data_IF_386127406823
#
_entry.id   IF_386127406823
#
_cell.length_a   1.000
_cell.length_b   1.000
_cell.length_c   1.000
_cell.angle_alpha   90.00
_cell.angle_beta   90.00
_cell.angle_gamma   90.00
#
_symmetry.space_group_name_H-M   'P 1'
#
loop_
_entity.id
_entity.type
_entity.pdbx_description
1 polymer ?
#
# COMPACT_ATOMS: atom_id res chain seq x y z
N UNK A 1 38.97 9.74 55.30
CA UNK A 1 38.38 10.75 56.51
C UNK A 1 36.70 10.77 55.63
N UNK A 2 36.22 10.14 56.17
CA UNK A 2 34.28 10.53 56.50
C UNK A 2 33.80 11.00 55.29
N UNK A 3 33.32 10.67 54.78
CA UNK A 3 31.12 9.75 55.12
C UNK A 3 30.06 11.05 55.24
N UNK A 4 29.51 10.97 54.23
CA UNK A 4 28.49 11.22 54.57
C UNK A 4 27.46 10.92 53.75
N UNK A 5 26.22 10.22 53.90
CA UNK A 5 25.53 9.44 52.86
C UNK A 5 23.94 10.68 53.21
N UNK A 6 23.35 10.56 51.97
CA UNK A 6 21.95 10.85 51.90
C UNK A 6 21.07 10.22 50.92
N UNK A 7 19.98 9.29 52.09
CA UNK A 7 19.23 8.51 51.14
C UNK A 7 18.06 9.40 51.32
N UNK A 8 17.38 9.79 49.94
CA UNK A 8 16.08 10.47 49.38
C UNK A 8 15.12 9.76 48.75
N UNK A 9 13.96 9.36 48.51
CA UNK A 9 12.98 8.54 48.34
C UNK A 9 13.34 8.27 46.49
N UNK A 10 12.88 7.53 46.02
CA UNK A 10 12.20 7.05 44.86
C UNK A 10 11.25 7.40 44.41
N UNK A 11 10.59 8.32 43.93
CA UNK A 11 9.77 8.54 42.69
C UNK A 11 9.65 7.93 41.85
N UNK A 12 8.88 6.92 41.78
CA UNK A 12 8.07 6.02 40.31
C UNK A 12 7.85 6.58 39.70
N UNK A 13 8.10 7.61 38.79
CA UNK A 13 7.48 8.24 37.55
C UNK A 13 7.71 7.11 36.24
N UNK A 14 6.08 6.61 36.13
CA UNK A 14 6.30 5.92 34.80
C UNK A 14 6.20 7.14 34.08
N UNK A 15 7.30 6.93 32.93
CA UNK A 15 7.36 7.61 31.96
C UNK A 15 6.34 6.85 30.77
N UNK A 16 5.30 7.94 30.15
CA UNK A 16 4.16 7.63 29.19
C UNK A 16 5.22 6.76 28.01
N UNK A 17 4.60 5.33 28.03
CA UNK A 17 5.32 4.44 26.77
C UNK A 17 4.59 5.67 25.27
N UNK A 18 5.80 5.73 24.93
CA UNK A 18 5.79 6.83 23.98
C UNK A 18 5.43 6.08 22.64
N UNK A 19 4.01 7.24 22.47
CA UNK A 19 2.90 7.64 21.56
C UNK A 19 3.41 7.28 19.77
N UNK A 20 4.79 7.34 19.61
CA UNK A 20 4.93 7.13 18.25
C UNK A 20 5.10 5.56 18.31
N UNK A 21 5.71 4.95 19.21
CA UNK A 21 5.77 3.23 18.93
C UNK A 21 3.95 2.88 18.51
N UNK A 22 3.06 3.56 19.09
CA UNK A 22 1.81 3.33 19.13
C UNK A 22 0.96 3.21 18.06
N UNK A 23 1.58 4.47 16.68
CA UNK A 23 1.38 4.83 15.63
C UNK A 23 1.67 3.68 14.65
N UNK A 24 3.11 3.24 14.67
CA UNK A 24 3.37 2.43 13.97
C UNK A 24 2.63 0.62 14.32
N UNK A 25 2.40 0.49 15.89
CA UNK A 25 1.72 -0.49 16.09
C UNK A 25 0.04 0.08 15.29
N UNK A 26 -0.56 0.74 15.46
CA UNK A 26 -1.37 1.28 15.12
C UNK A 26 -1.96 1.36 13.56
N UNK A 27 -0.75 1.58 12.59
CA UNK A 27 -0.90 1.30 11.40
C UNK A 27 -0.46 -0.22 10.98
N UNK A 28 0.33 -0.85 11.53
CA UNK A 28 0.80 -2.40 11.78
C UNK A 28 -0.20 -3.15 11.92
N UNK A 29 -1.45 -2.94 13.58
CA UNK A 29 -2.23 -3.15 14.20
C UNK A 29 -3.63 -3.29 13.77
N UNK A 30 -3.76 -1.42 13.17
CA UNK A 30 -4.97 -1.17 12.07
C UNK A 30 -4.88 -2.07 11.41
N UNK A 31 -3.82 -2.61 11.07
CA UNK A 31 -4.36 -4.30 9.94
C UNK A 31 -4.66 -5.22 11.33
N UNK A 32 -5.67 -5.00 11.84
CA UNK A 32 -6.70 -6.17 12.69
C UNK A 32 -6.47 -7.61 11.82
N UNK A 33 -5.94 -7.97 10.73
CA UNK A 33 -5.38 -8.85 9.76
C UNK A 33 -4.38 -9.92 10.77
N UNK A 34 -3.60 -9.13 12.17
CA UNK A 34 -2.46 -10.30 12.72
C UNK A 34 -3.47 -10.96 13.23
N UNK A 35 -4.95 -10.83 13.69
CA UNK A 35 -5.69 -11.85 14.27
C UNK A 35 -6.57 -12.63 13.01
N UNK A 36 -6.82 -12.07 12.20
CA UNK A 36 -7.27 -12.07 10.70
C UNK A 36 -6.39 -13.55 9.74
N UNK A 37 -5.67 -13.69 9.62
CA UNK A 37 -4.58 -14.16 8.92
C UNK A 37 -3.66 -15.35 9.84
N UNK A 38 -4.31 -15.39 10.97
CA UNK A 38 -3.12 -16.77 11.91
C UNK A 38 -3.05 -17.81 10.86
N UNK A 39 -3.90 -18.44 9.72
CA UNK A 39 -3.62 -20.03 9.76
C UNK A 39 -3.01 -19.96 8.78
N UNK A 40 -2.86 -19.21 7.38
CA UNK A 40 -2.01 -19.02 5.92
C UNK A 40 -0.05 -18.86 6.11
N UNK A 41 -0.43 -18.38 7.16
CA UNK A 41 1.55 -18.33 7.05
C UNK A 41 2.22 -18.41 9.24
N UNK A 42 2.24 -19.57 8.94
CA UNK A 42 3.10 -19.82 10.68
C UNK A 42 4.67 -19.43 10.50
N UNK A 43 5.30 -18.87 11.38
CA UNK A 43 6.76 -18.80 11.25
C UNK A 43 7.49 -19.39 11.64
N UNK A 44 6.90 -20.82 11.95
CA UNK A 44 7.38 -21.64 12.75
C UNK A 44 8.29 -23.04 11.50
N UNK A 45 9.43 -23.06 10.88
CA UNK A 45 10.49 -23.64 10.66
C UNK A 45 10.98 -23.18 9.02
N UNK A 46 12.12 -23.41 9.05
CA UNK A 46 12.90 -23.30 7.44
C UNK A 46 12.61 -24.11 7.28
N UNK A 47 11.60 -25.16 6.36
CA UNK A 47 12.06 -25.57 5.29
C UNK A 47 12.05 -24.83 4.14
N UNK A 48 13.21 -25.70 3.32
CA UNK A 48 13.34 -24.94 1.83
C UNK A 48 12.37 -25.22 0.85
N UNK A 49 11.77 -24.08 0.83
CA UNK A 49 10.05 -24.22 -0.43
C UNK A 49 10.60 -24.70 -1.75
N UNK A 50 11.48 -24.84 -2.38
CA UNK A 50 11.72 -25.53 -3.32
C UNK A 50 12.37 -26.92 -3.29
N UNK A 51 11.34 -27.82 -3.43
CA UNK A 51 11.31 -28.86 -4.21
C UNK A 51 9.90 -28.49 -5.15
N UNK A 52 10.71 -28.61 -6.44
CA UNK A 52 9.78 -28.53 -7.69
C UNK A 52 10.18 -29.82 -7.93
N UNK A 53 8.93 -30.66 -8.11
CA UNK A 53 8.12 -32.09 -8.34
C UNK A 53 8.97 -31.48 -10.00
N UNK A 54 9.78 -32.08 -10.47
CA UNK A 54 10.38 -32.67 -12.52
C UNK A 54 9.05 -33.29 -12.43
N UNK A 55 8.18 -32.69 -12.84
CA UNK A 55 6.57 -33.65 -13.80
C UNK A 55 6.97 -33.55 -15.17
N UNK A 56 6.90 -34.50 -16.15
CA UNK A 56 6.74 -34.88 -17.68
C UNK A 56 6.70 -33.32 -18.92
N UNK A 57 7.30 -33.30 -19.63
CA UNK A 57 6.94 -31.76 -20.18
C UNK A 57 6.09 -32.33 -20.83
N UNK A 58 4.61 -31.99 -20.73
CA UNK A 58 3.45 -31.61 -21.83
C UNK A 58 3.49 -30.27 -22.04
N UNK A 59 3.13 -30.09 -22.94
CA UNK A 59 2.80 -28.45 -22.97
C UNK A 59 1.72 -27.89 -22.58
N UNK A 60 1.55 -26.91 -21.38
CA UNK A 60 0.28 -26.56 -21.24
C UNK A 60 -0.63 -25.57 -21.94
N UNK A 61 -1.79 -25.72 -22.46
CA UNK A 61 -2.88 -25.82 -22.65
C UNK A 61 -3.08 -23.78 -22.02
N UNK A 62 -3.20 -22.71 -23.09
CA UNK A 62 -2.83 -21.35 -22.94
C UNK A 62 -3.62 -20.87 -21.87
N UNK A 63 -3.71 -21.26 -20.26
CA UNK A 63 -4.37 -20.40 -19.21
C UNK A 63 -3.57 -19.73 -18.98
N UNK A 64 -3.99 -18.91 -18.61
CA UNK A 64 -3.47 -16.96 -18.71
C UNK A 64 -3.01 -16.67 -17.35
N UNK A 65 -1.83 -15.76 -17.60
CA UNK A 65 -0.95 -15.09 -16.47
C UNK A 65 -1.50 -15.42 -14.94
N UNK A 66 -2.84 -14.98 -14.88
CA UNK A 66 -3.71 -15.34 -13.60
C UNK A 66 -3.36 -16.78 -12.81
N UNK A 67 -3.33 -17.78 -13.15
CA UNK A 67 -3.27 -18.91 -12.87
C UNK A 67 -1.63 -19.41 -11.97
N UNK A 68 -0.35 -18.37 -12.70
CA UNK A 68 0.74 -18.73 -12.33
C UNK A 68 1.26 -17.55 -11.08
N UNK A 69 0.62 -16.47 -11.47
CA UNK A 69 0.84 -15.73 -10.30
C UNK A 69 0.18 -16.61 -8.73
N UNK A 70 -1.11 -16.96 -8.46
CA UNK A 70 -1.70 -17.68 -7.41
C UNK A 70 -0.83 -19.22 -7.20
N UNK A 71 -0.06 -19.80 -8.12
CA UNK A 71 0.89 -20.95 -7.63
C UNK A 71 1.43 -20.69 -6.89
N UNK A 72 2.29 -19.73 -7.41
CA UNK A 72 3.53 -18.63 -6.72
C UNK A 72 3.01 -18.77 -5.13
N UNK A 73 2.20 -18.86 -4.99
CA UNK A 73 1.58 -18.25 -3.11
C UNK A 73 1.43 -20.00 -2.81
N UNK A 74 1.40 -21.04 -3.49
CA UNK A 74 1.76 -22.17 -2.58
C UNK A 74 -0.20 -22.93 -2.27
N UNK A 75 0.13 -24.02 -2.10
CA UNK A 75 -1.50 -24.62 -1.24
C UNK A 75 -0.85 -24.52 0.00
N UNK A 76 -1.93 -24.16 0.65
CA UNK A 76 -2.32 -24.35 2.18
C UNK A 76 -3.37 -24.46 2.65
N UNK A 77 -2.89 -26.21 3.27
CA UNK A 77 -3.98 -26.91 3.75
C UNK A 77 -5.39 -27.17 3.54
N UNK A 78 -5.92 -28.07 3.47
CA UNK A 78 -7.23 -28.80 4.09
C UNK A 78 -8.41 -27.88 4.31
N UNK A 79 -9.13 -27.18 3.82
CA UNK A 79 -10.24 -26.23 3.59
C UNK A 79 -10.20 -25.54 2.58
N UNK A 80 -11.13 -25.27 1.42
CA UNK A 80 -11.37 -24.65 -0.10
C UNK A 80 -10.81 -23.34 0.98
N UNK A 81 -9.98 -22.97 0.48
CA UNK A 81 -9.26 -21.99 0.79
C UNK A 81 -10.10 -20.37 -0.68
N UNK A 82 -10.94 -19.84 -0.48
CA UNK A 82 -11.94 -18.87 -1.07
C UNK A 82 -10.97 -17.44 -2.47
N UNK A 83 -9.12 -17.71 -1.34
CA UNK A 83 -8.65 -17.15 -2.36
C UNK A 83 -8.47 -17.37 -3.64
N UNK A 84 -8.28 -18.10 -4.69
CA UNK A 84 -8.36 -17.99 -6.09
C UNK A 84 -9.50 -17.26 -6.02
N UNK A 85 -10.88 -17.20 -6.10
CA UNK A 85 -12.32 -16.73 -6.11
C UNK A 85 -11.83 -15.29 -6.22
N UNK A 86 -11.05 -14.79 -5.04
CA UNK A 86 -11.28 -13.42 -4.58
C UNK A 86 -9.79 -12.97 -5.26
N UNK A 87 -8.74 -13.76 -6.14
CA UNK A 87 -8.12 -13.22 -6.75
C UNK A 87 -8.57 -12.61 -8.23
N UNK A 88 -9.39 -13.95 -8.85
CA UNK A 88 -10.16 -13.59 -9.96
C UNK A 88 -10.96 -12.27 -10.06
N UNK A 89 -11.83 -12.25 -8.75
CA UNK A 89 -12.57 -10.80 -8.59
C UNK A 89 -11.74 -10.25 -8.47
N UNK A 90 -10.89 -9.88 -7.84
CA UNK A 90 -9.98 -8.38 -7.70
C UNK A 90 -8.95 -8.06 -8.99
N UNK A 91 -9.15 -9.16 -10.05
CA UNK A 91 -8.13 -8.80 -11.42
C UNK A 91 -9.39 -8.26 -12.63
N UNK A 92 -10.78 -9.35 -12.30
CA UNK A 92 -12.17 -8.91 -13.00
C UNK A 92 -11.87 -7.74 -14.07
N UNK A 93 -11.41 -6.54 -13.32
CA UNK A 93 -11.49 -5.14 -14.28
C UNK A 93 -10.48 -4.76 -15.01
N UNK A 94 -9.56 -5.29 -14.87
CA UNK A 94 -8.16 -5.24 -15.52
C UNK A 94 -8.56 -5.66 -17.01
N UNK A 95 -7.66 -4.09 -17.33
CA UNK A 95 -7.84 -4.01 -18.94
C UNK A 95 -7.27 -5.01 -19.95
N UNK A 96 -6.49 -5.75 -19.28
CA UNK A 96 -5.94 -7.09 -20.19
C UNK A 96 -6.09 -8.44 -19.34
N UNK A 97 -5.98 -9.58 -20.54
CA UNK A 97 -6.49 -10.95 -19.63
C UNK A 97 -5.16 -11.37 -19.23
N UNK A 98 -4.38 -10.50 -19.15
CA UNK A 98 -2.98 -10.49 -18.65
C UNK A 98 -3.07 -9.60 -17.22
N UNK A 99 -2.92 -9.73 -15.93
CA UNK A 99 -2.69 -8.80 -15.10
C UNK A 99 -1.37 -7.96 -15.24
N UNK A 100 -0.09 -8.60 -15.80
CA UNK A 100 1.01 -8.31 -15.83
C UNK A 100 1.79 -8.19 -17.15
N UNK A 101 2.72 -7.59 -18.01
CA UNK A 101 2.99 -7.94 -19.28
C UNK A 101 4.85 -7.58 -19.11
N UNK A 102 5.27 -8.70 -19.28
CA UNK A 102 6.58 -7.92 -19.70
C UNK A 102 6.41 -7.98 -21.05
N UNK A 103 7.49 -6.83 -21.45
CA UNK A 103 7.79 -6.61 -22.53
C UNK A 103 9.20 -6.63 -22.75
N UNK A 104 10.19 -6.99 -23.98
CA UNK A 104 11.45 -7.73 -23.88
C UNK A 104 11.61 -6.82 -25.34
N UNK A 105 12.72 -6.12 -24.86
CA UNK A 105 13.49 -4.80 -25.61
C UNK A 105 14.32 -5.21 -26.46
N UNK A 106 15.54 -4.13 -27.05
CA UNK A 106 17.04 -4.86 -27.41
C UNK A 106 17.07 -4.34 -26.17
N UNK A 107 18.98 -5.63 -26.38
CA UNK A 107 20.05 -5.84 -25.62
C UNK A 107 19.56 -6.49 -24.03
N UNK A 108 18.87 -7.48 -24.24
CA UNK A 108 18.11 -8.39 -23.18
C UNK A 108 17.48 -7.11 -22.15
N UNK A 109 17.32 -5.84 -21.92
CA UNK A 109 16.76 -4.99 -21.35
C UNK A 109 14.55 -5.85 -21.60
N UNK A 110 14.54 -6.25 -20.59
CA UNK A 110 12.87 -6.12 -20.21
C UNK A 110 12.19 -5.40 -18.96
N UNK A 111 10.99 -4.95 -19.50
CA UNK A 111 10.00 -4.20 -19.07
C UNK A 111 8.93 -4.88 -18.13
N UNK A 112 8.54 -4.90 -17.20
CA UNK A 112 7.79 -5.79 -16.33
C UNK A 112 6.42 -4.19 -16.42
N UNK A 113 5.37 -4.23 -17.12
CA UNK A 113 4.76 -3.26 -17.24
C UNK A 113 3.44 -3.97 -16.18
N UNK A 114 3.11 -3.10 -14.89
CA UNK A 114 2.51 -3.20 -13.83
C UNK A 114 1.25 -2.23 -13.48
N UNK A 115 0.38 -1.96 -14.79
CA UNK A 115 -0.24 -1.05 -15.30
C UNK A 115 -1.44 -0.99 -15.38
N UNK A 116 -1.75 -2.45 -15.71
CA UNK A 116 -3.17 -2.80 -16.47
C UNK A 116 -4.24 -2.65 -15.84
N UNK A 117 -4.52 -2.27 -14.67
CA UNK A 117 -5.39 -2.30 -13.48
C UNK A 117 -6.15 -0.71 -13.73
N UNK A 118 -7.65 -0.85 -13.07
CA UNK A 118 -8.36 0.61 -13.73
C UNK A 118 -8.06 2.36 -13.66
N UNK A 119 -7.04 2.44 -12.69
CA UNK A 119 -6.27 3.57 -12.50
C UNK A 119 -4.89 3.59 -13.04
N UNK A 120 -4.46 2.82 -13.60
CA UNK A 120 -2.85 3.02 -14.73
C UNK A 120 -1.76 2.83 -13.47
N UNK A 121 -2.03 2.04 -12.47
CA UNK A 121 -1.11 2.56 -11.55
C UNK A 121 -0.33 0.85 -10.87
N UNK A 122 0.46 0.50 -10.37
CA UNK A 122 0.51 -1.12 -9.88
C UNK A 122 0.11 -1.06 -8.66
N UNK A 123 0.10 -0.12 -7.82
CA UNK A 123 -1.02 0.12 -6.91
C UNK A 123 -2.35 -0.81 -6.90
N UNK A 124 -3.09 -1.04 -8.37
CA UNK A 124 -4.10 -1.38 -8.47
C UNK A 124 -3.80 -3.29 -8.17
N UNK A 125 -2.94 -3.66 -8.41
CA UNK A 125 -2.28 -5.22 -8.45
C UNK A 125 -2.81 -5.73 -6.58
N UNK A 126 -2.11 -4.43 -5.65
CA UNK A 126 -2.22 -4.91 -4.41
C UNK A 126 -3.05 -4.55 -3.91
N UNK A 127 -4.44 -3.44 -3.76
CA UNK A 127 -4.97 -2.69 -3.54
C UNK A 127 -6.51 -3.49 -3.93
N UNK A 128 -6.69 -3.84 -5.30
CA UNK A 128 -7.83 -4.62 -5.44
C UNK A 128 -7.72 -6.12 -4.88
N UNK A 129 -6.27 -6.76 -4.62
CA UNK A 129 -6.24 -8.12 -4.11
C UNK A 129 -6.84 -7.97 -2.31
N UNK A 130 -6.21 -6.64 -2.01
CA UNK A 130 -6.38 -6.58 -0.23
C UNK A 130 -7.93 -5.78 0.42
N UNK A 131 -8.55 -5.40 -0.85
CA UNK A 131 -10.23 -5.06 -1.07
C UNK A 131 -10.96 -6.19 -0.87
N UNK A 132 -10.36 -7.08 -1.17
CA UNK A 132 -11.51 -8.32 -1.72
C UNK A 132 -11.36 -9.22 -0.71
N UNK A 133 -10.07 -9.56 -0.14
CA UNK A 133 -10.00 -10.13 1.12
C UNK A 133 -10.64 -9.38 2.50
N UNK A 134 -10.33 -8.33 2.21
CA UNK A 134 -11.01 -7.52 3.30
C UNK A 134 -12.71 -7.80 3.43
N UNK A 135 -13.35 -7.31 1.97
CA UNK A 135 -14.70 -7.65 1.82
C UNK A 135 -15.35 -8.41 2.81
N UNK A 136 -14.45 -9.97 2.08
CA UNK A 136 -14.85 -11.59 2.27
C UNK A 136 -14.88 -11.16 4.28
N UNK A 137 -13.69 -11.04 4.55
CA UNK A 137 -13.33 -11.20 6.48
C UNK A 137 -14.67 -10.16 6.83
N UNK A 138 -15.13 -8.94 6.71
CA UNK A 138 -15.40 -8.29 6.79
C UNK A 138 -17.05 -9.04 7.21
N UNK A 139 -17.67 -9.64 6.03
CA UNK A 139 -19.13 -9.96 5.76
C UNK A 139 -19.15 -11.46 6.36
N UNK A 140 -17.85 -11.98 6.73
CA UNK A 140 -17.93 -13.11 7.07
C UNK A 140 -18.15 -13.11 8.93
N UNK A 141 -17.74 -11.61 9.41
CA UNK A 141 -17.59 -11.28 11.02
C UNK A 141 -18.78 -10.48 11.17
N UNK A 142 -19.50 -10.26 10.04
CA UNK A 142 -20.48 -8.77 10.27
C UNK A 142 -20.00 -7.32 10.81
N UNK A 143 -19.12 -7.04 10.20
CA UNK A 143 -17.69 -6.12 10.79
C UNK A 143 -17.80 -4.97 9.20
N UNK A 144 -17.80 -3.93 10.22
CA UNK A 144 -17.49 -2.73 9.10
C UNK A 144 -16.06 -2.03 9.48
N UNK A 145 -15.55 -1.23 8.19
CA UNK A 145 -14.13 -0.53 8.18
C UNK A 145 -14.17 0.78 8.00
N UNK A 146 -13.83 1.77 8.80
CA UNK A 146 -13.22 3.10 7.99
C UNK A 146 -12.15 3.53 7.34
N UNK A 147 -11.60 3.56 6.22
CA UNK A 147 -10.35 3.36 5.80
C UNK A 147 -9.72 5.32 5.42
N UNK A 148 -8.74 4.94 6.22
CA UNK A 148 -8.25 6.68 5.90
C UNK A 148 -7.25 6.27 5.26
N UNK A 149 -6.74 7.33 4.14
CA UNK A 149 -5.56 7.18 2.91
C UNK A 149 -5.03 8.22 3.27
N UNK A 150 -4.08 8.68 3.22
CA UNK A 150 -3.43 9.91 2.51
C UNK A 150 -2.53 9.51 1.59
N UNK A 151 -2.44 10.76 0.52
CA UNK A 151 -1.70 10.26 -0.74
C UNK A 151 -1.49 11.28 -1.96
N UNK A 152 0.17 11.21 -2.64
CA UNK A 152 0.37 12.19 -3.60
C UNK A 152 -0.03 11.64 -4.78
N UNK A 153 -1.29 10.96 -4.67
CA UNK A 153 -1.99 11.03 -6.03
C UNK A 153 -2.28 9.35 -6.34
N UNK A 154 -1.58 8.76 -7.09
CA UNK A 154 -1.80 6.90 -7.18
C UNK A 154 -2.53 6.30 -6.21
N UNK A 155 -2.09 6.01 -4.72
CA UNK A 155 -2.51 5.54 -3.75
C UNK A 155 -3.84 5.74 -3.71
N UNK A 156 -4.72 7.08 -3.55
CA UNK A 156 -5.84 7.26 -3.40
C UNK A 156 -6.78 7.14 -4.13
N UNK A 157 -6.43 6.97 -5.29
CA UNK A 157 -6.93 6.42 -6.73
C UNK A 157 -7.42 4.97 -6.74
N UNK A 158 -6.19 4.47 -6.47
CA UNK A 158 -6.16 2.57 -6.21
C UNK A 158 -7.16 2.57 -5.29
N UNK A 159 -7.33 3.31 -4.07
CA UNK A 159 -7.55 2.44 -2.99
C UNK A 159 -8.95 2.80 -3.12
N UNK A 160 -9.83 4.02 -3.75
CA UNK A 160 -11.16 4.37 -4.13
C UNK A 160 -11.29 3.19 -5.34
N UNK A 161 -10.93 3.24 -6.19
CA UNK A 161 -11.24 2.20 -7.02
C UNK A 161 -11.92 0.71 -7.01
N UNK A 162 -10.91 0.02 -5.32
CA UNK A 162 -10.75 -1.17 -4.76
C UNK A 162 -11.95 -1.29 -4.35
N UNK A 163 -12.36 -0.03 -3.60
CA UNK A 163 -13.17 0.05 -2.29
C UNK A 163 -14.68 0.86 -2.70
N UNK A 164 -14.80 1.52 -4.06
CA UNK A 164 -16.17 2.17 -4.00
C UNK A 164 -17.48 1.25 -4.28
N UNK A 165 -18.36 1.55 -3.45
CA UNK A 165 -19.52 1.11 -3.48
C UNK A 165 -19.51 -0.56 -2.82
N UNK A 166 -18.39 -1.10 -2.09
CA UNK A 166 -18.95 -1.62 -0.93
C UNK A 166 -19.52 -1.90 0.32
N UNK A 167 -20.22 -2.20 0.44
CA UNK A 167 -21.55 -2.30 1.97
C UNK A 167 -20.39 -1.67 3.20
N UNK A 168 -19.72 -2.24 3.76
CA UNK A 168 -19.35 -2.37 5.33
C UNK A 168 -17.63 -1.89 4.94
N UNK A 169 -17.59 -0.87 4.19
CA UNK A 169 -16.29 -0.20 3.45
C UNK A 169 -16.84 1.69 4.04
N UNK A 170 -16.81 2.58 4.34
CA UNK A 170 -16.19 3.61 4.18
C UNK A 170 -14.74 4.27 3.66
N UNK A 171 -14.11 4.80 2.76
CA UNK A 171 -13.08 5.24 2.83
C UNK A 171 -12.87 6.96 2.47
N UNK A 172 -11.84 7.42 3.30
CA UNK A 172 -11.75 8.70 3.09
C UNK A 172 -10.55 9.10 2.98
N UNK A 173 -10.42 9.70 1.59
CA UNK A 173 -9.15 10.11 1.03
C UNK A 173 -8.96 11.69 1.47
N UNK A 174 -7.15 11.97 1.42
CA UNK A 174 -6.85 13.38 1.39
C UNK A 174 -5.80 12.91 0.44
N UNK A 175 -6.12 14.27 -0.39
CA UNK A 175 -5.35 14.80 -1.45
C UNK A 175 -4.40 16.17 -1.07
N UNK A 176 -3.10 16.29 -1.41
CA UNK A 176 -2.57 17.55 -1.44
C UNK A 176 -3.22 18.33 -2.63
N UNK A 177 -4.03 19.58 -2.57
CA UNK A 177 -4.55 20.12 -3.66
C UNK A 177 -3.21 20.98 -4.15
N UNK A 178 -3.69 20.69 -6.02
CA UNK A 178 -2.44 21.40 -6.66
C UNK A 178 -0.99 20.37 -6.49
N UNK A 179 -0.87 19.66 -5.54
CA UNK A 179 0.38 18.49 -5.92
C UNK A 179 0.16 17.14 -6.90
N UNK A 180 -1.29 16.61 -7.13
CA UNK A 180 -1.74 15.83 -7.90
C UNK A 180 -1.52 16.30 -9.35
N UNK A 181 -0.96 15.14 -9.98
CA UNK A 181 -1.58 15.56 -11.29
C UNK A 181 -3.11 15.83 -11.70
N UNK A 182 -3.68 16.63 -12.44
CA UNK A 182 -5.07 16.88 -12.98
C UNK A 182 -5.54 15.17 -13.24
N UNK A 183 -4.98 13.85 -13.95
CA UNK A 183 -5.64 13.11 -14.12
C UNK A 183 -5.75 12.41 -12.18
N UNK A 184 -4.37 12.08 -11.61
CA UNK A 184 -4.66 12.04 -10.22
C UNK A 184 -5.80 12.30 -9.70
N UNK A 185 -6.00 13.92 -9.64
CA UNK A 185 -6.70 14.21 -9.12
C UNK A 185 -8.40 13.59 -9.27
N UNK A 186 -8.58 14.18 -10.71
CA UNK A 186 -10.13 13.57 -11.10
C UNK A 186 -10.44 12.11 -11.01
N UNK A 187 -9.61 11.07 -11.05
CA UNK A 187 -9.52 10.19 -10.66
C UNK A 187 -10.20 9.35 -9.52
N UNK A 188 -9.84 10.41 -8.12
CA UNK A 188 -10.51 10.65 -7.02
C UNK A 188 -11.77 11.29 -6.99
N UNK A 189 -11.56 12.87 -7.57
CA UNK A 189 -13.05 13.16 -7.32
C UNK A 189 -13.95 12.99 -7.91
N UNK A 190 -13.90 12.08 -9.14
CA UNK A 190 -15.28 11.37 -10.11
C UNK A 190 -16.03 11.04 -9.65
N UNK A 191 -15.57 10.14 -8.53
CA UNK A 191 -16.08 8.92 -7.69
C UNK A 191 -17.33 9.40 -6.93
N UNK A 192 -18.61 9.51 -7.28
CA UNK A 192 -19.34 10.09 -6.33
C UNK A 192 -20.37 8.68 -5.37
N UNK A 193 -19.71 7.72 -4.97
CA UNK A 193 -20.41 6.78 -4.53
C UNK A 193 -20.13 7.22 -2.94
N UNK A 194 -21.54 6.46 -2.20
CA UNK A 194 -21.85 7.04 -1.05
C UNK A 194 -20.96 6.97 0.24
N UNK A 195 -19.94 5.65 0.06
CA UNK A 195 -19.04 5.37 0.91
C UNK A 195 -17.57 5.80 0.68
N UNK A 196 -17.68 7.25 -0.57
CA UNK A 196 -16.17 7.30 -0.75
C UNK A 196 -16.26 8.59 -0.34
N UNK A 197 -15.04 9.35 0.30
CA UNK A 197 -15.62 11.28 1.17
C UNK A 197 -13.59 11.34 0.66
N UNK A 198 -13.74 12.47 -0.19
CA UNK A 198 -12.31 13.14 -0.36
C UNK A 198 -12.46 14.18 -0.13
N UNK A 199 -10.93 14.32 0.50
CA UNK A 199 -10.65 15.81 0.86
C UNK A 199 -9.61 16.57 -0.27
N UNK A 200 -9.38 17.12 -0.42
CA UNK A 200 -8.19 18.42 -0.81
C UNK A 200 -7.87 19.24 -0.17
N UNK A 201 -6.69 19.17 0.38
CA UNK A 201 -6.12 19.73 1.46
C UNK A 201 -5.07 21.06 0.92
N UNK A 202 -4.86 21.75 1.66
CA UNK A 202 -4.11 23.06 1.21
C UNK A 202 -2.55 23.09 1.78
N UNK A 203 -2.32 21.74 1.52
CA UNK A 203 -1.01 21.44 2.31
C UNK A 203 -0.42 20.81 1.08
N UNK A 204 1.25 20.10 1.65
CA UNK A 204 1.45 18.89 1.09
C UNK A 204 1.95 17.56 1.64
N UNK A 205 2.18 16.85 0.39
CA UNK A 205 2.16 15.52 0.94
C UNK A 205 2.24 15.17 2.37
N UNK A 206 3.77 15.74 3.35
CA UNK A 206 3.87 15.34 4.96
C UNK A 206 2.99 16.03 5.35
N UNK A 207 2.47 17.00 5.32
CA UNK A 207 1.50 17.49 6.19
C UNK A 207 -0.35 17.04 6.31
N UNK A 208 -0.25 16.45 5.21
CA UNK A 208 -1.39 15.33 5.29
C UNK A 208 -1.10 13.98 6.53
N UNK A 209 -0.32 14.01 6.52
CA UNK A 209 0.69 13.07 7.17
C UNK A 209 0.06 13.33 9.08
N UNK A 210 0.26 14.44 9.81
CA UNK A 210 0.00 14.85 10.71
C UNK A 210 -1.64 14.38 11.12
N UNK A 211 -2.52 14.96 10.87
CA UNK A 211 -4.06 14.70 11.27
C UNK A 211 -4.38 13.04 10.94
N UNK A 212 -3.70 12.14 10.41
CA UNK A 212 -3.56 10.88 10.05
C UNK A 212 -3.24 10.04 11.38
N UNK A 213 -1.95 10.95 11.71
CA UNK A 213 -0.91 10.25 12.52
C UNK A 213 -1.88 10.64 14.02
N UNK A 214 -2.23 12.00 14.36
CA UNK A 214 -2.93 12.00 15.20
C UNK A 214 -4.44 11.47 15.87
N UNK A 215 -5.46 10.49 14.84
CA UNK A 215 -6.22 10.24 14.99
C UNK A 215 -5.44 8.42 14.94
N UNK A 216 -4.56 7.83 14.34
CA UNK A 216 -4.11 6.70 14.81
C UNK A 216 -3.52 6.21 15.70
N UNK A 217 -2.79 7.47 16.57
CA UNK A 217 -2.29 7.44 17.53
C UNK A 217 -3.69 7.12 18.66
N UNK A 218 -4.72 7.35 18.37
CA UNK A 218 -5.90 7.55 19.32
C UNK A 218 -6.85 6.09 19.64
N UNK A 219 -5.72 4.87 20.22
CA UNK A 219 -6.08 3.51 20.34
C UNK A 219 -7.73 3.43 20.65
N UNK A 220 -8.34 3.80 21.76
CA UNK A 220 -9.66 3.77 21.78
C UNK A 220 -10.57 4.63 20.59
N UNK A 221 -9.95 5.51 19.98
CA UNK A 221 -10.84 5.71 18.82
C UNK A 221 -10.50 4.88 17.43
N UNK A 222 -9.09 4.68 16.94
CA UNK A 222 -9.77 3.58 16.58
C UNK A 222 -10.14 2.38 16.45
N UNK A 223 -10.62 1.51 17.53
CA UNK A 223 -11.09 0.60 17.96
C UNK A 223 -12.34 0.73 17.83
N UNK A 224 -13.14 2.32 18.28
CA UNK A 224 -14.39 2.58 18.28
C UNK A 224 -14.95 2.40 17.24
N UNK A 225 -14.11 2.99 16.03
CA UNK A 225 -14.27 3.16 14.58
C UNK A 225 -14.00 2.69 13.31
N UNK A 226 -13.15 1.26 14.28
CA UNK A 226 -12.39 -0.13 13.51
C UNK A 226 -11.75 0.66 12.20
N UNK A 227 -10.93 2.25 12.07
CA UNK A 227 -10.16 2.10 11.59
C UNK A 227 -9.06 1.68 10.76
N UNK A 228 -8.50 1.41 9.45
CA UNK A 228 -7.46 1.02 9.19
C UNK A 228 -7.44 2.25 7.86
N UNK A 229 -5.65 1.65 7.72
CA UNK A 229 -5.14 3.00 6.63
C UNK A 229 -4.85 1.09 5.39
N UNK A 230 -4.66 1.93 3.83
CA UNK A 230 -4.48 1.07 2.86
C UNK A 230 -3.13 1.51 2.44
N UNK A 231 -2.28 3.14 3.02
CA UNK A 231 -1.02 3.39 2.24
C UNK A 231 0.22 2.09 2.06
N UNK A 232 1.36 2.41 1.48
CA UNK A 232 2.07 2.13 1.54
C UNK A 232 2.33 0.81 2.61
N UNK A 233 2.53 1.25 3.79
CA UNK A 233 2.79 0.52 4.90
C UNK A 233 1.75 -0.64 5.18
N UNK A 234 0.86 -0.69 4.70
CA UNK A 234 -0.39 -2.14 4.62
C UNK A 234 0.30 -3.31 4.06
N UNK A 235 0.77 -4.15 5.15
CA UNK A 235 1.57 -5.47 5.23
C UNK A 235 0.69 -6.44 3.69
N UNK A 236 -0.66 -6.46 3.66
CA UNK A 236 -1.19 -6.65 2.41
C UNK A 236 -0.74 -6.48 1.48
N UNK A 237 -0.54 -4.99 1.50
CA UNK A 237 -0.04 -4.45 0.01
C UNK A 237 1.31 -4.97 -0.65
N UNK A 238 2.39 -5.30 0.46
CA UNK A 238 3.73 -5.83 0.12
C UNK A 238 3.40 -7.34 -0.12
N UNK A 239 2.37 -7.90 0.58
CA UNK A 239 2.66 -9.31 0.28
C UNK A 239 2.14 -9.39 -1.45
N UNK A 240 0.99 -8.80 -1.92
CA UNK A 240 0.37 -9.35 -2.81
C UNK A 240 1.96 -8.80 -4.00
N UNK A 241 2.54 -7.85 -3.66
CA UNK A 241 4.13 -7.25 -4.43
C UNK A 241 5.01 -8.14 -4.50
N UNK A 242 5.29 -9.24 -3.39
CA UNK A 242 6.22 -10.45 -3.84
C UNK A 242 5.55 -11.16 -4.70
N UNK A 243 4.57 -11.49 -5.27
CA UNK A 243 4.33 -12.27 -6.53
C UNK A 243 4.72 -11.48 -7.99
N UNK A 244 4.75 -10.50 -8.18
CA UNK A 244 5.18 -9.76 -9.27
C UNK A 244 7.15 -9.78 -8.98
N UNK A 245 7.26 -10.02 -8.53
CA UNK A 245 8.69 -10.41 -8.25
C UNK A 245 8.90 -11.83 -8.87
N UNK A 246 8.12 -12.86 -7.94
CA UNK A 246 8.75 -14.02 -8.81
C UNK A 246 8.37 -14.22 -10.00
N UNK A 247 7.06 -13.87 -10.54
CA UNK A 247 6.48 -13.63 -11.80
C UNK A 247 7.88 -13.12 -13.07
N UNK A 248 8.06 -11.98 -12.19
CA UNK A 248 9.81 -10.94 -13.45
C UNK A 248 10.85 -12.32 -13.38
N UNK A 249 11.03 -12.72 -12.42
CA UNK A 249 12.22 -13.85 -12.32
C UNK A 249 11.84 -15.36 -13.42
N UNK A 250 10.70 -15.69 -13.37
CA UNK A 250 10.41 -16.86 -13.68
C UNK A 250 10.67 -16.52 -15.69
N UNK A 251 9.96 -15.12 -15.90
CA UNK A 251 9.83 -14.97 -17.14
C UNK A 251 11.23 -14.45 -17.89
N UNK A 252 11.99 -13.86 -16.81
CA UNK A 252 13.48 -13.22 -17.35
C UNK A 252 14.34 -14.33 -17.07
N UNK A 253 13.93 -15.15 -16.60
CA UNK A 253 15.22 -16.48 -16.19
C UNK A 253 15.55 -16.87 -17.31
N UNK A 254 17.19 -16.74 -18.24
CA UNK A 254 17.13 -17.77 -19.04
C UNK A 254 16.63 -19.38 -19.35
N UNK A 255 17.20 -19.76 -17.84
CA UNK A 255 17.02 -21.64 -17.63
C UNK A 255 16.61 -21.54 -16.28
N UNK A 256 15.67 -22.75 -15.53
CA UNK A 256 15.64 -23.09 -14.74
C UNK A 256 16.40 -24.45 -14.28
N UNK A 257 16.90 -24.82 -15.35
CA UNK A 257 17.56 -26.01 -15.20
C UNK A 257 18.94 -26.06 -14.73
N UNK A 258 19.18 -24.55 -14.26
CA UNK A 258 20.98 -24.72 -14.70
C UNK A 258 21.06 -24.18 -12.88
N UNK A 259 22.20 -25.05 -13.00
CA UNK A 259 22.11 -24.40 -11.03
C UNK A 259 23.60 -24.79 -10.54
N UNK A 260 24.12 -23.19 -9.94
CA UNK A 260 22.89 -22.52 -9.62
C UNK A 260 22.31 -21.63 -10.26
N UNK A 261 20.70 -21.75 -9.69
CA UNK A 261 19.56 -20.75 -10.94
C UNK A 261 20.67 -19.20 -11.31
N UNK A 262 19.98 -18.55 -12.06
CA UNK A 262 21.05 -17.83 -12.91
C UNK A 262 20.12 -16.58 -12.09
N UNK A 263 20.87 -14.94 -11.98
CA UNK A 263 20.52 -14.00 -11.31
C UNK A 263 19.85 -13.59 -12.09
N UNK A 264 18.88 -12.46 -11.13
CA UNK A 264 17.81 -11.85 -12.73
C UNK A 264 17.89 -10.31 -11.68
N UNK A 265 18.70 -9.50 -12.73
CA UNK A 265 18.84 -7.79 -11.75
C UNK A 265 17.57 -6.85 -12.08
N UNK A 266 17.02 -6.75 -10.99
CA UNK A 266 15.42 -5.93 -11.33
C UNK A 266 15.72 -4.84 -10.60
N UNK A 267 15.22 -3.88 -11.92
CA UNK A 267 15.02 -2.41 -11.35
C UNK A 267 14.06 -1.71 -11.11
N UNK A 268 14.02 -1.25 -9.77
CA UNK A 268 12.31 -0.77 -8.22
C UNK A 268 12.73 0.40 -8.25
N UNK A 269 11.80 1.36 -8.80
CA UNK A 269 11.17 2.78 -8.59
C UNK A 269 10.91 2.69 -7.38
N UNK A 270 11.43 3.73 -6.34
CA UNK A 270 11.22 3.31 -5.27
C UNK A 270 11.15 5.03 -4.22
N UNK A 271 9.68 5.18 -4.00
CA UNK A 271 9.64 6.39 -2.87
C UNK A 271 9.87 5.65 -1.22
N UNK A 272 7.92 4.90 -0.84
CA UNK A 272 7.62 4.57 0.49
C UNK A 272 8.45 3.44 0.35
N UNK A 273 9.05 2.62 -0.62
CA UNK A 273 9.92 1.43 -0.33
C UNK A 273 9.28 -0.14 -0.21
N UNK A 274 7.88 0.39 -0.37
CA UNK A 274 7.26 -0.46 -0.21
C UNK A 274 7.36 -2.29 -1.40
N UNK A 275 7.35 -2.12 -2.56
CA UNK A 275 7.75 -2.72 -3.80
C UNK A 275 9.12 -3.39 -3.60
N UNK A 276 10.16 -2.21 -2.92
CA UNK A 276 11.60 -2.23 -2.25
C UNK A 276 11.45 -3.80 -1.30
N UNK A 277 10.71 -3.30 -0.29
CA UNK A 277 10.95 -4.27 1.02
C UNK A 277 9.79 -6.14 0.43
N UNK A 278 8.84 -5.85 -0.77
CA UNK A 278 8.50 -6.98 -1.22
C UNK A 278 9.57 -7.93 -1.91
N UNK A 279 10.41 -6.90 -2.99
CA UNK A 279 11.64 -7.79 -3.27
C UNK A 279 12.42 -8.42 -2.58
N UNK A 280 13.45 -7.67 -1.78
CA UNK A 280 14.13 -7.71 -0.16
C UNK A 280 13.23 -9.68 0.01
N UNK A 281 11.98 -9.17 0.59
CA UNK A 281 11.28 -10.94 0.82
C UNK A 281 11.51 -11.59 0.15
N UNK A 282 11.53 -11.35 -1.52
CA UNK A 282 11.25 -12.57 -2.20
C UNK A 282 12.62 -13.04 -2.27
N UNK A 283 13.44 -12.32 -2.30
CA UNK A 283 15.13 -12.58 -1.79
C UNK A 283 15.36 -13.75 -1.10
N UNK A 284 14.39 -13.00 0.15
CA UNK A 284 14.71 -13.95 1.47
C UNK A 284 14.19 -15.46 2.06
N UNK A 285 12.91 -15.09 0.28
CA UNK A 285 12.34 -16.88 0.29
C UNK A 285 13.16 -17.22 -0.53
N UNK A 286 14.25 -17.22 -1.27
CA UNK A 286 15.40 -17.79 -2.09
C UNK A 286 15.35 -17.61 -3.45
N UNK A 287 14.37 -16.41 -4.07
CA UNK A 287 14.28 -16.11 -5.41
C UNK A 287 16.05 -15.15 -5.51
N UNK A 288 16.46 -15.78 -6.89
CA UNK A 288 18.06 -15.53 -7.22
C UNK A 288 18.16 -13.89 -7.61
N UNK A 289 17.38 -12.72 -6.92
CA UNK A 289 17.74 -11.76 -8.07
C UNK A 289 18.70 -10.59 -7.47
N UNK A 290 19.32 -9.69 -7.79
CA UNK A 290 19.70 -8.47 -7.48
C UNK A 290 18.80 -7.29 -7.56
N UNK A 291 18.58 -6.90 -6.58
CA UNK A 291 17.61 -5.92 -6.75
C UNK A 291 18.31 -3.79 -6.40
N UNK A 292 18.11 -3.34 -7.67
CA UNK A 292 18.67 -1.68 -7.83
C UNK A 292 17.71 -0.62 -7.63
N UNK A 293 17.61 0.06 -6.24
CA UNK A 293 16.94 1.22 -6.04
C UNK A 293 16.75 2.32 -7.34
N UNK A 294 15.86 2.50 -7.48
CA UNK A 294 15.67 3.48 -8.57
C UNK A 294 15.04 4.97 -8.16
N UNK A 295 15.65 6.09 -7.50
CA UNK A 295 15.09 7.18 -6.73
C UNK A 295 15.43 8.36 -7.38
N UNK A 296 14.55 8.92 -7.03
CA UNK A 296 14.59 10.57 -7.72
C UNK A 296 15.04 11.85 -6.84
N UNK A 297 14.96 12.61 -6.78
CA UNK A 297 15.79 13.90 -6.06
C UNK A 297 15.33 13.60 -4.23
N UNK A 298 14.46 12.91 -4.37
CA UNK A 298 14.19 12.71 -2.64
C UNK A 298 14.92 10.93 -2.22
N UNK A 299 16.41 11.35 -2.19
CA UNK A 299 17.18 10.45 -2.69
C UNK A 299 17.68 9.58 -1.25
N UNK A 300 16.75 9.92 0.08
CA UNK A 300 17.22 9.29 1.46
C UNK A 300 17.22 7.46 1.11
N UNK A 301 16.72 7.19 0.64
CA UNK A 301 16.71 5.51 -0.02
C UNK A 301 18.04 4.97 -0.88
N UNK A 302 18.52 5.75 -1.41
CA UNK A 302 20.08 6.03 -1.97
C UNK A 302 20.71 5.98 -0.88
N UNK A 303 21.16 7.24 0.16
CA UNK A 303 21.50 7.95 1.18
C UNK A 303 21.82 6.91 1.97
N UNK A 304 20.97 6.37 2.48
CA UNK A 304 20.77 4.86 3.42
C UNK A 304 21.71 4.19 2.58
N UNK A 305 21.41 3.20 1.64
CA UNK A 305 22.15 2.44 0.58
C UNK A 305 23.31 2.14 0.48
N UNK A 306 23.80 3.49 0.58
CA UNK A 306 25.11 4.08 0.11
C UNK A 306 26.42 4.11 0.86
N UNK A 307 25.90 5.25 1.84
CA UNK A 307 26.52 5.37 3.20
C UNK A 307 25.70 5.20 4.31
N UNK A 308 25.04 4.66 4.35
CA UNK A 308 24.05 4.59 6.06
C UNK A 308 23.42 5.99 6.13
N UNK A 309 23.38 6.88 6.08
CA UNK A 309 23.13 7.95 6.14
C UNK A 309 21.22 8.08 5.68
N UNK A 310 20.52 8.09 6.50
CA UNK A 310 18.81 7.60 6.58
C UNK A 310 18.68 8.94 7.12
N UNK A 311 18.74 10.44 7.03
CA UNK A 311 18.81 11.37 7.76
C UNK A 311 17.83 12.39 6.64
N UNK A 312 16.75 13.00 6.98
CA UNK A 312 15.68 14.10 6.38
C UNK A 312 16.49 15.07 5.63
N UNK A 313 16.12 15.38 4.51
CA UNK A 313 16.42 16.30 3.45
C UNK A 313 15.55 17.77 4.09
N UNK A 314 15.77 18.55 4.36
CA UNK A 314 14.82 20.26 4.98
C UNK A 314 13.48 20.42 3.89
N UNK A 315 13.58 19.82 2.75
CA UNK A 315 12.41 19.71 2.02
C UNK A 315 12.06 18.66 0.85
N UNK A 316 10.58 18.36 1.24
CA UNK A 316 10.67 17.42 -0.27
C UNK A 316 10.85 18.55 -1.52
N UNK A 317 11.68 17.52 -2.44
CA UNK A 317 11.58 18.64 -3.88
C UNK A 317 10.37 17.73 -4.74
N UNK A 318 9.73 18.51 -5.37
CA UNK A 318 8.82 18.10 -6.41
C UNK A 318 9.17 18.14 -7.57
N UNK A 319 9.01 16.63 -8.31
CA UNK A 319 9.30 16.17 -9.73
C UNK A 319 8.43 15.49 -10.15
N UNK A 320 9.04 15.08 -11.59
CA UNK A 320 7.89 14.69 -12.66
C UNK A 320 7.02 13.23 -11.99
N UNK A 321 7.65 12.44 -11.23
CA UNK A 321 7.03 11.50 -10.95
C UNK A 321 6.70 11.44 -8.97
N UNK A 322 5.68 12.60 -9.31
CA UNK A 322 5.45 13.07 -7.36
C UNK A 322 4.86 12.44 -6.71
N UNK A 323 4.29 10.68 -7.34
CA UNK A 323 4.04 9.76 -6.22
C UNK A 323 4.89 8.83 -5.85
N UNK A 324 5.97 9.37 -6.32
CA UNK A 324 8.37 8.83 -5.40
C UNK A 324 8.30 10.48 -4.97
N UNK A 325 7.92 10.96 -4.25
CA UNK A 325 8.51 12.43 -3.79
C UNK A 325 7.99 12.51 -2.12
N UNK A 326 8.83 11.39 -1.83
CA UNK A 326 8.74 10.74 -0.10
C UNK A 326 9.92 11.41 0.68
N UNK A 327 9.43 12.12 1.22
CA UNK A 327 10.94 11.83 2.30
C UNK A 327 11.09 10.53 3.23
N UNK A 328 9.99 10.22 4.37
CA UNK A 328 9.77 9.42 4.96
C UNK A 328 9.16 7.68 4.56
N UNK A 329 10.49 7.44 4.22
CA UNK A 329 9.59 5.79 3.32
C UNK A 329 9.34 4.84 4.50
N UNK A 330 8.42 5.00 4.74
CA UNK A 330 8.32 3.89 5.56
C UNK A 330 8.21 2.52 5.67
N UNK A 331 8.25 1.96 4.60
CA UNK A 331 8.35 0.35 4.34
C UNK A 331 10.22 0.01 4.62
N UNK A 332 10.82 1.11 4.32
CA UNK A 332 12.50 0.64 5.41
C UNK A 332 12.69 0.02 6.29
N UNK A 333 11.94 0.70 7.69
CA UNK A 333 11.63 -0.03 8.96
C UNK A 333 11.83 -1.95 8.50
N UNK A 334 11.21 -2.77 7.82
CA UNK A 334 10.40 -3.59 7.34
C UNK A 334 12.41 -4.00 6.23
N UNK A 335 13.21 -3.63 5.68
CA UNK A 335 14.19 -3.80 5.28
C UNK A 335 15.09 -3.66 6.59
N UNK A 336 15.31 -2.93 7.39
CA UNK A 336 16.38 -2.52 8.71
C UNK A 336 15.91 -3.98 9.52
N UNK A 337 14.46 -4.64 9.41
CA UNK A 337 14.20 -5.50 10.09
C UNK A 337 14.85 -6.81 9.39
N UNK A 338 14.72 -7.03 8.19
CA UNK A 338 14.62 -8.21 7.29
C UNK A 338 16.77 -7.78 7.56
N UNK A 339 17.67 -6.95 7.89
CA UNK A 339 18.96 -6.83 7.65
C UNK A 339 19.39 -7.56 9.09
N UNK A 340 18.79 -7.18 9.82
CA UNK A 340 19.12 -7.35 11.13
C UNK A 340 18.88 -8.48 11.42
N UNK A 341 18.50 -9.32 11.02
CA UNK A 341 18.72 -11.10 11.00
C UNK A 341 17.19 -11.30 11.74
N UNK A 342 15.75 -10.00 11.41
CA UNK A 342 15.24 -9.97 11.90
C UNK A 342 14.33 -9.92 13.34
N UNK A 343 15.72 -8.62 14.29
CA UNK A 343 15.78 -8.51 15.14
C UNK A 343 14.63 -7.06 15.34
N UNK A 344 13.70 -7.43 16.23
CA UNK A 344 12.92 -6.20 16.68
C UNK A 344 12.99 -5.07 17.32
N UNK A 345 14.50 -6.05 18.28
CA UNK A 345 14.83 -4.94 19.65
C UNK A 345 15.78 -3.75 18.44
N UNK A 346 16.36 -4.13 18.28
CA UNK A 346 17.20 -3.67 16.80
C UNK A 346 16.84 -2.46 16.12
N UNK A 347 15.82 -3.16 15.43
CA UNK A 347 14.88 -1.98 14.44
C UNK A 347 14.44 -1.09 15.35
N UNK A 348 13.56 -1.72 16.27
CA UNK A 348 13.21 -0.24 17.21
C UNK A 348 14.07 0.64 17.73
N UNK A 349 15.55 0.11 18.09
CA UNK A 349 15.71 1.52 18.27
C UNK A 349 16.34 2.57 17.70
N UNK A 350 16.92 2.01 16.46
CA UNK A 350 16.78 2.57 14.76
C UNK A 350 15.73 3.57 14.94
N UNK A 351 14.51 2.79 14.67
CA UNK A 351 13.35 3.59 14.24
C UNK A 351 13.09 5.00 15.48
N UNK A 352 13.25 4.61 16.58
CA UNK A 352 13.40 5.89 17.67
C UNK A 352 14.22 6.86 17.90
N UNK A 353 15.37 6.40 16.98
CA UNK A 353 16.79 7.17 17.11
C UNK A 353 15.98 8.11 15.67
N UNK A 354 15.88 7.41 14.76
CA UNK A 354 15.29 8.72 13.67
C UNK A 354 14.12 9.44 13.82
N UNK A 355 13.19 8.77 14.28
CA UNK A 355 11.95 9.91 15.06
C UNK A 355 12.24 10.91 15.92
N UNK A 356 13.80 10.82 17.09
CA UNK A 356 13.65 11.70 17.75
C UNK A 356 14.40 12.70 16.99
N UNK A 357 15.58 12.39 16.41
CA UNK A 357 16.72 12.81 15.97
C UNK A 357 16.66 13.66 14.27
N UNK A 358 15.40 13.22 13.92
CA UNK A 358 15.30 13.41 11.96
C UNK A 358 16.31 12.58 11.60
N UNK A 359 17.14 11.42 12.25
CA UNK A 359 18.46 11.40 11.71
C UNK A 359 18.85 10.31 11.50
N UNK A 360 19.58 9.18 11.28
CA UNK A 360 20.27 7.55 11.48
C UNK A 360 21.26 7.27 10.49
N UNK A 361 22.33 6.89 11.09
CA UNK A 361 23.58 6.05 10.62
C UNK A 361 23.35 4.69 10.78
N UNK A 362 23.20 4.07 9.97
CA UNK A 362 22.78 3.11 9.46
C UNK A 362 24.68 2.10 9.75
N UNK A 363 24.46 0.71 10.54
CA UNK A 363 25.51 0.00 10.06
C UNK A 363 25.94 -0.67 8.89
N UNK A 364 27.46 -0.77 8.86
CA UNK A 364 27.79 -1.19 7.53
C UNK A 364 27.04 -2.62 6.96
N UNK A 365 26.98 -3.35 7.33
CA UNK A 365 25.80 -4.76 7.18
C UNK A 365 24.78 -4.76 6.82
N UNK A 366 24.11 -3.50 7.09
CA UNK A 366 22.76 -2.98 6.52
C UNK A 366 22.59 -2.34 5.18
N UNK A 367 23.78 -2.37 4.42
CA UNK A 367 24.04 -1.66 2.86
C UNK A 367 23.63 -2.50 1.74
N UNK A 368 22.68 -2.64 0.81
CA UNK A 368 22.81 -3.22 -0.31
C UNK A 368 21.80 -2.62 -1.35
N UNK A 369 22.03 -3.47 -2.36
CA UNK A 369 21.55 -3.01 -3.82
C UNK A 369 20.69 -3.45 -4.59
N UNK A 370 19.66 -2.19 -5.22
CA UNK A 370 18.61 -3.07 -5.80
C UNK A 370 17.45 -1.55 -6.71
N UNK A 371 16.86 -2.28 -7.98
CA UNK A 371 16.25 -1.21 -8.75
C UNK A 371 14.85 -2.55 -9.64
N UNK A 372 12.92 -0.88 -9.91
CA UNK A 372 12.08 -2.02 -10.48
C UNK A 372 11.21 -0.87 -11.10
N UNK A 373 10.29 -0.48 -11.94
CA UNK A 373 9.45 0.29 -13.04
C UNK A 373 7.87 0.04 -12.28
N UNK A 374 7.12 1.57 -12.19
CA UNK A 374 5.83 1.50 -11.46
C UNK A 374 4.70 1.95 -12.23
N UNK A 375 4.77 2.81 -12.98
CA UNK A 375 3.13 3.30 -13.47
C UNK A 375 3.23 4.08 -15.07
N UNK A 376 2.28 3.84 -15.14
CA UNK A 376 2.14 4.30 -16.64
C UNK A 376 2.30 5.72 -16.93
N UNK A 377 2.88 6.57 -18.03
CA UNK A 377 2.68 7.66 -18.48
C UNK A 377 1.71 8.17 -19.09
N UNK A 378 0.88 7.73 -19.09
CA UNK A 378 -0.58 8.56 -19.53
C UNK A 378 -1.07 9.41 -18.37
N UNK A 379 -0.73 9.17 -16.91
CA UNK A 379 -1.00 10.14 -15.99
C UNK A 379 0.15 11.22 -15.59
N UNK A 380 1.47 10.90 -16.22
CA UNK A 380 2.19 12.28 -16.72
C UNK A 380 2.30 12.86 -17.70
N UNK A 381 1.51 13.13 -18.76
CA UNK A 381 1.77 13.90 -19.73
C UNK A 381 2.88 14.88 -20.06
N UNK A 382 2.99 15.91 -19.12
CA UNK A 382 3.96 16.50 -18.93
C UNK A 382 5.49 15.95 -19.14
N UNK A 383 5.70 14.65 -18.52
CA UNK A 383 7.01 13.75 -18.61
C UNK A 383 7.10 13.74 -19.74
N UNK A 384 5.78 12.98 -20.46
CA UNK A 384 6.24 12.14 -22.00
C UNK A 384 6.17 13.39 -23.10
N UNK A 385 5.95 14.73 -22.90
CA UNK A 385 6.06 15.89 -23.97
C UNK A 385 7.83 16.13 -23.26
N UNK A 386 7.86 16.44 -22.56
CA UNK A 386 9.52 16.75 -22.10
C UNK A 386 10.40 15.82 -22.68
N UNK A 387 9.86 14.33 -23.06
CA UNK A 387 10.45 13.47 -23.56
C UNK A 387 10.86 13.64 -25.35
N UNK A 388 9.76 14.80 -25.46
CA UNK A 388 9.65 14.59 -26.92
C UNK A 388 8.85 13.85 -27.51
N UNK A 389 7.95 13.21 -27.08
CA UNK A 389 6.97 11.76 -27.49
C UNK A 389 5.41 12.70 -27.63
N UNK A 390 4.47 11.96 -27.76
CA UNK A 390 3.06 12.87 -27.63
C UNK A 390 2.34 11.76 -26.98
N UNK A 391 1.60 12.20 -26.05
CA UNK A 391 1.29 11.62 -25.23
C UNK A 391 0.17 10.59 -25.68
N UNK A 392 -0.73 9.19 -25.48
CA UNK A 392 -1.33 8.92 -25.96
C UNK A 392 -2.54 8.53 -25.21
N UNK A 393 -3.67 9.35 -24.60
CA UNK A 393 -4.30 9.15 -23.71
C UNK A 393 -5.63 8.44 -23.50
N UNK A 394 -5.83 7.53 -23.03
CA UNK A 394 -7.02 6.48 -23.96
C UNK A 394 -8.13 7.35 -23.14
N UNK A 395 -9.54 7.13 -24.24
CA UNK A 395 -10.74 8.20 -23.91
C UNK A 395 -11.21 8.25 -22.60
N UNK A 396 -11.07 6.85 -22.16
CA UNK A 396 -12.05 6.83 -20.86
C UNK A 396 -10.66 7.53 -19.62
N UNK A 397 -9.58 8.18 -20.02
CA UNK A 397 -9.09 9.43 -18.93
C UNK A 397 -9.62 10.71 -19.50
N UNK A 398 -9.30 10.75 -20.76
CA UNK A 398 -10.17 12.09 -20.83
C UNK A 398 -11.29 12.46 -20.76
N UNK A 399 -12.02 11.49 -20.68
CA UNK A 399 -13.60 11.35 -20.34
C UNK A 399 -13.90 12.24 -18.66
N UNK A 400 -12.63 11.62 -17.93
CA UNK A 400 -12.71 12.09 -16.57
C UNK A 400 -13.13 13.95 -15.94
N UNK A 401 -12.39 14.72 -17.37
CA UNK A 401 -12.46 16.07 -17.30
C UNK A 401 -14.14 16.19 -17.36
N UNK A 402 -14.71 15.75 -18.37
CA UNK A 402 -16.18 16.09 -18.24
C UNK A 402 -17.19 15.60 -17.09
N UNK A 403 -16.52 14.65 -16.23
CA UNK A 403 -17.53 13.88 -14.91
C UNK A 403 -17.73 15.01 -13.73
N UNK A 404 -18.67 15.12 -12.78
CA UNK A 404 -18.49 16.22 -11.83
C UNK A 404 -18.05 15.29 -10.99
N UNK A 405 -17.55 16.44 -9.99
CA UNK A 405 -16.52 15.96 -8.94
C UNK A 405 -16.74 16.35 -7.46
N UNK A 406 -16.26 15.86 -6.82
CA UNK A 406 -16.63 16.21 -5.35
C UNK A 406 -15.57 15.83 -4.70
N UNK A 407 -15.13 16.71 -4.02
CA UNK A 407 -14.21 16.93 -3.31
C UNK A 407 -14.52 18.34 -1.90
N UNK A 408 -14.32 17.76 -0.48
CA UNK A 408 -14.48 18.48 0.32
C UNK A 408 -13.20 19.24 0.31
N UNK A 409 -12.77 20.69 1.10
CA UNK A 409 -11.83 21.11 0.79
C UNK A 409 -11.41 21.76 2.21
N UNK A 410 -10.06 21.30 2.86
CA UNK A 410 -9.83 21.79 4.10
C UNK A 410 -8.69 22.91 4.18
N UNK A 411 -8.69 24.18 4.40
CA UNK A 411 -8.20 25.24 4.35
C UNK A 411 -6.96 25.29 5.10
N UNK A 412 -5.54 25.80 4.46
CA UNK A 412 -4.75 25.90 5.60
C UNK A 412 -5.28 26.79 6.96
N UNK A 413 -4.52 26.39 8.15
CA UNK A 413 -5.41 26.91 9.06
C UNK A 413 -6.44 26.60 9.71
N UNK A 414 -7.62 25.68 8.95
CA UNK A 414 -8.45 24.87 9.54
C UNK A 414 -7.73 23.67 10.97
N UNK A 415 -8.73 23.33 11.51
CA UNK A 415 -8.16 21.96 12.01
C UNK A 415 -8.29 20.44 11.17
N UNK A 416 -7.90 20.31 10.68
CA UNK A 416 -8.25 18.94 9.97
C UNK A 416 -8.11 17.62 10.58
N UNK A 417 -7.36 17.45 12.02
CA UNK A 417 -7.98 16.38 12.62
C UNK A 417 -9.21 16.58 12.85
N UNK A 418 -9.73 17.42 14.00
CA UNK A 418 -11.57 18.00 14.35
C UNK A 418 -12.18 17.40 13.29
N UNK A 419 -11.90 17.88 11.87
CA UNK A 419 -12.84 17.42 10.57
C UNK A 419 -12.92 16.26 10.31
N UNK A 420 -11.61 15.60 10.30
CA UNK A 420 -11.49 14.17 9.92
C UNK A 420 -12.47 13.71 11.33
N UNK A 421 -12.13 13.84 12.08
CA UNK A 421 -12.72 12.81 13.35
C UNK A 421 -14.04 13.18 13.71
N UNK A 422 -14.72 14.21 13.16
CA UNK A 422 -15.64 14.69 12.88
C UNK A 422 -16.72 13.92 11.75
N UNK A 423 -15.76 14.00 10.87
CA UNK A 423 -16.26 13.26 9.40
C UNK A 423 -16.55 11.54 9.76
N UNK A 424 -16.14 11.05 10.49
CA UNK A 424 -15.77 9.31 10.78
C UNK A 424 -16.94 9.05 11.81
N UNK A 425 -17.30 10.41 12.84
CA UNK A 425 -18.26 9.89 13.46
C UNK A 425 -19.83 10.06 13.13
N UNK A 426 -19.52 10.95 12.28
CA UNK A 426 -20.77 10.89 11.28
C UNK A 426 -21.54 9.91 10.15
N UNK A 427 -20.02 9.59 9.83
CA UNK A 427 -20.12 8.06 8.99
C UNK A 427 -20.65 6.96 9.89
N UNK A 428 -20.60 6.99 11.39
CA UNK A 428 -20.50 5.59 12.37
C UNK A 428 -22.07 6.09 12.59
N UNK A 429 -22.55 7.26 12.67
CA UNK A 429 -23.94 7.97 13.53
C UNK A 429 -24.99 6.98 12.16
N UNK A 430 -24.60 7.68 11.07
CA UNK A 430 -25.61 7.51 9.97
C UNK A 430 -25.91 5.69 9.86
N UNK A 431 -24.61 4.82 9.70
CA UNK A 431 -24.89 3.33 9.75
C UNK A 431 -25.71 2.48 10.48
N UNK A 432 -25.63 3.61 12.07
CA UNK A 432 -26.37 2.66 12.89
C UNK A 432 -27.50 3.52 13.20
N UNK A 433 -27.94 4.42 12.22
CA UNK A 433 -29.25 4.82 12.12
C UNK A 433 -29.88 3.70 10.99
N UNK A 434 -29.51 3.24 10.03
CA UNK A 434 -30.14 2.20 9.29
C UNK A 434 -30.10 2.95 8.09
N UNK A 435 -30.47 2.32 6.84
CA UNK A 435 -31.26 3.38 5.40
C UNK A 435 -32.60 3.97 6.13
N UNK A 436 -32.80 5.33 5.61
CA UNK A 436 -33.98 5.94 6.41
C UNK A 436 -35.10 5.37 5.37
N UNK A 437 -35.93 4.19 6.15
CA UNK A 437 -37.05 4.08 5.81
C UNK A 437 -37.76 5.28 4.47
N UNK A 438 -38.10 4.83 3.67
CA UNK A 438 -38.48 5.98 2.91
C UNK A 438 -40.39 6.00 3.52
N UNK A 439 -40.73 7.04 2.86
CA UNK A 439 -42.03 7.26 3.09
C UNK A 439 -42.98 6.08 2.63
N UNK A 440 -43.69 5.98 3.43
CA UNK A 440 -44.65 4.26 3.40
C UNK A 440 -45.34 4.67 2.31
N UNK A 441 -45.40 4.39 1.34
CA UNK A 441 -46.62 4.50 0.30
C UNK A 441 -47.97 3.88 1.13
N UNK A 442 -48.57 4.94 0.99
CA UNK A 442 -50.42 4.31 1.29
C UNK A 442 -51.02 3.91 0.34
N UNK A 443 -50.58 2.39 0.56
CA UNK A 443 -51.69 1.72 -0.20
C UNK A 443 -53.14 2.10 -0.28
N UNK A 444 -53.50 3.13 -1.27
CA UNK A 444 -54.70 3.32 -1.22
C UNK A 444 -55.88 2.34 -1.17
N UNK A 445 -56.65 2.06 -0.32
CA UNK A 445 -57.91 1.14 -0.58
C UNK A 445 -58.94 1.19 -2.04
N UNK A 446 -58.54 0.15 -2.61
CA UNK A 446 -59.57 -0.11 -3.94
C UNK A 446 -60.86 0.68 -3.51
N UNK A 447 -61.22 1.33 -4.40
CA UNK A 447 -63.11 1.06 -4.61
C UNK A 447 -63.82 0.20 -4.18
N UNK A 448 -65.13 -0.09 -3.65
CA UNK A 448 -65.66 -1.10 -3.60
C UNK A 448 -66.36 -1.41 -4.91
N UNK A 449 -66.54 -2.51 -5.84
CA UNK A 449 -66.93 -3.15 -7.34
C UNK A 449 -68.72 -2.65 -6.48
N UNK A 450 -69.12 -2.02 -7.81
CA UNK A 450 -70.92 -2.20 -8.12
C UNK A 450 -70.83 -2.98 -9.06
#
# INVERSE_FOLDING_TARGET
>A
MSSLGYSGPRSEDQEPEGAQSAWHRAQSVGSGWAGIVPSCVSPSSPRPFLRLRTADPQPPAPTGSRARVLRALGPAASAPCPAPDLIDRAFSRFRSGDVVHLRKLKNELNVLELWYGVTYAFKDLSLSCAAQFLQYFLEKKGKHVTIVVGTSGDTGSAAIESVQGAKNVDIIVLLPKGHCTKIQELQMTTVLKENVHVFGVEGNSDELDEPIKAMFTDVAFVKKHNLMSLNSINWCRVLVQIAHHFFAYFQCSPSLDMHPLPFVEMVVPTGAGGNLAAGCLAQKMGLPVRLVAAVNHNDIIHRAIQRGDFSLSAAVRPSLASAMDIQVPYNMERIFWLFSGSNSQVTRALMEQFERTQSLHLPKDLHSKCCLASASAVKFPEVVLAAGLTPKIPEEILALERKETRCTLMKRGDDWTRMLRATIEDLSRKRKRGPRRGPRKQHGKAPPAI
#
